data_IF_551130458316
#
_entry.id   IF_551130458316
#
_cell.length_a   1.000
_cell.length_b   1.000
_cell.length_c   1.000
_cell.angle_alpha   90.00
_cell.angle_beta   90.00
_cell.angle_gamma   90.00
#
_symmetry.space_group_name_H-M   'P 1'
#
loop_
_entity.id
_entity.type
_entity.pdbx_description
1 polymer ?
#
# COMPACT_ATOMS: atom_id res chain seq x y z
N UNK A 1 18.75 -14.34 11.03
CA UNK A 1 18.67 -14.97 9.51
C UNK A 1 18.95 -14.57 8.37
N UNK A 2 19.77 -14.71 7.44
CA UNK A 2 19.99 -13.96 6.16
C UNK A 2 19.34 -14.64 5.47
N UNK A 3 18.26 -14.04 4.50
CA UNK A 3 16.89 -14.61 3.58
C UNK A 3 18.11 -14.57 2.85
N UNK A 4 18.30 -15.28 1.40
CA UNK A 4 18.85 -15.42 0.25
C UNK A 4 17.56 -15.19 -0.94
N UNK A 5 17.50 -13.63 -1.40
CA UNK A 5 16.25 -13.44 -1.85
C UNK A 5 16.86 -13.77 -3.32
N UNK A 6 17.80 -13.46 -3.80
CA UNK A 6 18.30 -14.13 -5.24
C UNK A 6 18.59 -15.24 -6.13
N UNK A 7 18.74 -16.26 -4.91
CA UNK A 7 19.35 -17.34 -5.13
C UNK A 7 17.90 -18.17 -4.90
N UNK A 8 17.22 -17.85 -3.96
CA UNK A 8 16.51 -19.20 -3.20
C UNK A 8 15.00 -18.72 -3.28
N UNK A 9 14.67 -17.67 -2.96
CA UNK A 9 13.08 -17.04 -3.03
C UNK A 9 12.77 -16.30 -4.28
N UNK A 10 13.72 -15.34 -4.97
CA UNK A 10 13.24 -15.80 -6.66
C UNK A 10 12.64 -16.84 -7.55
N UNK A 11 13.51 -17.83 -7.67
CA UNK A 11 13.11 -18.70 -8.22
C UNK A 11 12.15 -19.66 -8.05
N UNK A 12 11.98 -19.39 -6.21
CA UNK A 12 10.63 -20.26 -5.85
C UNK A 12 9.35 -19.15 -6.28
N UNK A 13 9.44 -17.81 -6.27
CA UNK A 13 8.23 -17.17 -6.58
C UNK A 13 8.06 -17.13 -8.18
N UNK A 14 8.95 -17.38 -8.85
CA UNK A 14 8.30 -18.06 -10.36
C UNK A 14 7.71 -18.90 -10.63
N UNK A 15 8.42 -20.02 -9.75
CA UNK A 15 7.73 -21.87 -9.76
C UNK A 15 6.28 -21.04 -8.86
N UNK A 16 6.11 -20.62 -7.63
CA UNK A 16 4.70 -20.25 -7.46
C UNK A 16 4.26 -19.42 -8.48
N UNK A 17 4.73 -18.79 -9.09
CA UNK A 17 3.65 -17.95 -10.36
C UNK A 17 2.96 -18.94 -11.08
N UNK A 18 3.84 -20.06 -11.66
CA UNK A 18 3.53 -20.25 -12.86
C UNK A 18 2.48 -21.67 -12.42
N UNK A 19 2.15 -21.95 -10.41
CA UNK A 19 1.22 -22.85 -10.32
C UNK A 19 -0.59 -22.10 -10.55
N UNK A 20 -0.42 -20.61 -10.61
CA UNK A 20 -1.70 -19.81 -10.30
C UNK A 20 -1.89 -20.22 -11.89
N UNK A 21 -3.66 -20.46 -12.16
CA UNK A 21 -4.26 -20.28 -13.53
C UNK A 21 -4.37 -18.75 -13.98
N UNK A 22 -4.58 -17.98 -12.90
CA UNK A 22 -4.42 -16.22 -12.67
C UNK A 22 -3.01 -15.59 -11.98
N UNK A 23 -3.01 -14.05 -12.35
CA UNK A 23 -2.17 -13.59 -11.98
C UNK A 23 -2.16 -13.34 -10.11
N UNK A 24 -1.37 -13.67 -9.18
CA UNK A 24 -1.67 -13.45 -7.81
C UNK A 24 -1.28 -12.26 -7.38
N UNK A 25 -1.62 -11.44 -6.20
CA UNK A 25 -1.01 -10.54 -5.91
C UNK A 25 0.03 -10.78 -4.85
N UNK A 26 1.21 -9.52 -4.99
CA UNK A 26 2.24 -9.82 -4.09
C UNK A 26 2.12 -10.67 -2.69
N UNK A 27 1.28 -10.05 -1.85
CA UNK A 27 0.54 -10.69 -0.55
C UNK A 27 0.46 -12.55 -0.58
N UNK A 28 -0.50 -12.77 -1.65
CA UNK A 28 -0.38 -14.31 -1.98
C UNK A 28 0.71 -15.03 -2.07
N UNK A 29 1.56 -14.32 -2.79
CA UNK A 29 3.01 -15.08 -2.74
C UNK A 29 3.76 -15.12 -0.99
N UNK A 30 3.58 -14.09 -0.82
CA UNK A 30 4.03 -13.95 -0.04
C UNK A 30 3.46 -14.91 1.49
N UNK A 31 2.19 -14.88 1.82
CA UNK A 31 1.83 -16.01 2.53
C UNK A 31 2.12 -17.82 2.03
N UNK A 32 2.61 -17.73 0.66
CA UNK A 32 2.79 -19.11 0.31
C UNK A 32 3.71 -19.65 0.47
N UNK A 33 4.78 -18.58 0.61
CA UNK A 33 6.25 -18.57 1.13
C UNK A 33 6.63 -18.82 2.26
N UNK A 34 5.61 -17.90 3.56
CA UNK A 34 5.49 -18.12 4.96
C UNK A 34 4.87 -19.44 5.27
N UNK A 35 3.55 -19.99 4.31
CA UNK A 35 3.44 -21.62 4.93
C UNK A 35 4.18 -22.63 4.29
N UNK A 36 5.04 -22.15 3.60
CA UNK A 36 6.75 -23.56 3.11
C UNK A 36 7.41 -23.12 4.34
N UNK A 37 7.24 -22.42 4.82
CA UNK A 37 8.48 -21.88 6.20
C UNK A 37 9.49 -21.11 5.37
N UNK A 38 9.74 -20.94 4.38
CA UNK A 38 11.48 -20.02 3.88
C UNK A 38 11.50 -18.81 4.03
N UNK A 39 10.20 -18.24 4.44
CA UNK A 39 10.35 -16.83 4.92
C UNK A 39 9.61 -16.14 6.34
N UNK A 40 9.96 -15.14 7.56
CA UNK A 40 9.23 -15.42 8.03
C UNK A 40 8.08 -14.47 8.21
N UNK A 41 6.59 -14.77 8.48
CA UNK A 41 5.80 -13.59 8.69
C UNK A 41 5.86 -12.32 9.25
N UNK A 42 6.47 -11.11 8.82
CA UNK A 42 6.88 -10.54 9.46
C UNK A 42 6.84 -9.39 8.03
N UNK A 43 6.39 -7.96 8.57
CA UNK A 43 6.19 -6.88 7.61
C UNK A 43 7.48 -6.53 7.12
N UNK A 44 8.98 -6.57 8.10
CA UNK A 44 10.10 -6.44 7.13
C UNK A 44 10.27 -7.29 6.06
N UNK A 45 10.36 -8.45 6.29
CA UNK A 45 10.16 -9.58 5.47
C UNK A 45 9.32 -9.26 4.39
N UNK A 46 8.10 -9.06 4.59
CA UNK A 46 7.51 -8.67 3.27
C UNK A 46 7.74 -7.54 2.68
N UNK A 47 8.09 -6.33 3.14
CA UNK A 47 9.29 -5.52 2.36
C UNK A 47 10.33 -5.67 1.55
N UNK A 48 11.12 -6.67 2.42
CA UNK A 48 12.18 -7.41 1.73
C UNK A 48 11.55 -8.05 0.30
N UNK A 49 10.98 -9.11 0.39
CA UNK A 49 9.94 -9.95 -1.00
C UNK A 49 9.78 -8.68 -2.35
N UNK A 50 9.39 -7.37 -1.53
CA UNK A 50 8.80 -6.72 -2.36
C UNK A 50 10.13 -6.44 -3.25
N UNK A 51 10.94 -5.64 -2.57
CA UNK A 51 12.30 -4.70 -2.97
C UNK A 51 12.76 -5.94 -3.96
N UNK A 52 12.76 -7.03 -3.74
CA UNK A 52 13.89 -8.31 -4.35
C UNK A 52 13.06 -8.64 -5.63
N UNK A 53 11.35 -8.74 -5.74
CA UNK A 53 10.39 -8.50 -6.89
C UNK A 53 10.83 -7.64 -7.59
N UNK A 54 11.18 -6.91 -7.25
CA UNK A 54 10.94 -5.73 -8.25
C UNK A 54 12.29 -5.47 -9.26
N UNK A 55 13.48 -5.98 -8.36
CA UNK A 55 14.82 -6.02 -9.08
C UNK A 55 14.73 -6.82 -10.32
N UNK A 56 13.69 -8.05 -9.53
CA UNK A 56 14.00 -9.21 -10.39
C UNK A 56 13.15 -8.85 -11.99
N UNK A 57 12.24 -8.22 -11.99
CA UNK A 57 11.48 -7.77 -12.88
C UNK A 57 12.48 -6.71 -13.70
N UNK A 58 13.01 -6.14 -13.44
CA UNK A 58 13.60 -5.00 -14.00
C UNK A 58 14.95 -5.70 -14.26
N UNK A 59 15.28 -7.19 -13.91
CA UNK A 59 16.57 -7.87 -14.38
C UNK A 59 15.77 -8.96 -15.23
N UNK A 60 14.11 -9.11 -15.85
CA UNK A 60 13.61 -9.54 -16.26
C UNK A 60 13.76 -11.37 -16.33
N UNK A 61 13.67 -11.83 -15.04
CA UNK A 61 13.61 -12.84 -14.42
C UNK A 61 12.58 -13.46 -14.15
N UNK A 62 11.61 -12.18 -13.75
CA UNK A 62 10.38 -12.53 -13.30
C UNK A 62 9.58 -11.60 -14.62
N UNK A 63 8.73 -11.69 -15.15
CA UNK A 63 7.53 -11.48 -15.90
C UNK A 63 7.33 -9.98 -15.14
N UNK A 64 7.19 -9.05 -15.94
CA UNK A 64 7.20 -7.29 -15.45
C UNK A 64 5.96 -7.42 -15.43
N UNK A 65 4.68 -8.19 -15.39
CA UNK A 65 2.81 -8.06 -15.55
C UNK A 65 2.73 -9.29 -14.67
N UNK A 66 3.63 -10.28 -13.76
CA UNK A 66 3.40 -11.19 -12.98
C UNK A 66 2.31 -11.22 -12.05
N UNK A 67 2.32 -9.67 -11.41
CA UNK A 67 1.46 -9.34 -10.30
C UNK A 67 0.27 -8.54 -10.28
N UNK A 68 -1.00 -9.34 -9.69
CA UNK A 68 -1.91 -7.64 -10.33
C UNK A 68 -1.62 -7.05 -8.88
N UNK A 69 -1.86 -5.69 -9.12
CA UNK A 69 -2.12 -4.46 -8.45
C UNK A 69 -3.65 -4.46 -7.77
N UNK A 70 -4.05 -4.96 -6.96
CA UNK A 70 -4.82 -4.94 -6.32
C UNK A 70 -4.64 -3.98 -4.70
N UNK A 71 -4.84 -2.70 -5.23
CA UNK A 71 -5.09 -1.87 -4.32
C UNK A 71 -6.09 -2.03 -3.70
N UNK A 72 -5.41 -1.96 -1.96
CA UNK A 72 -5.98 -2.63 -1.53
C UNK A 72 -7.20 -1.37 -0.67
N UNK A 73 -6.98 -0.14 -1.07
CA UNK A 73 -7.88 0.99 -0.58
C UNK A 73 -7.05 2.21 -1.91
N UNK A 74 -8.24 2.11 -3.00
CA UNK A 74 -8.05 4.04 -3.48
C UNK A 74 -8.87 4.64 -2.48
N UNK A 75 -7.28 5.59 -1.65
CA UNK A 75 -7.88 6.62 -1.18
C UNK A 75 -8.84 7.47 -2.44
N UNK A 76 -9.96 7.56 -1.85
CA UNK A 76 -10.85 7.85 -3.26
C UNK A 76 -10.56 9.35 -3.15
N UNK A 77 -11.27 9.56 -4.79
CA UNK A 77 -10.48 10.63 -5.88
C UNK A 77 -11.46 11.23 -6.47
N UNK A 78 -12.89 10.83 -6.16
CA UNK A 78 -13.96 11.73 -6.56
C UNK A 78 -14.69 12.82 -5.89
N UNK A 79 -14.23 13.55 -5.40
CA UNK A 79 -14.91 13.92 -4.41
C UNK A 79 -15.12 15.73 -5.21
N UNK A 80 -15.25 15.47 -5.87
CA UNK A 80 -16.74 16.31 -6.92
C UNK A 80 -17.96 17.19 -6.25
N UNK A 81 -18.21 18.30 -6.64
CA UNK A 81 -19.10 19.08 -6.69
C UNK A 81 -20.20 19.01 -7.09
N UNK A 82 -21.11 18.24 -7.68
CA UNK A 82 -22.20 18.58 -8.36
C UNK A 82 -22.40 19.42 -9.23
N UNK A 83 -22.11 20.82 -8.95
CA UNK A 83 -22.56 21.91 -9.34
C UNK A 83 -21.43 23.38 -8.77
N UNK A 84 -21.01 24.40 -9.20
CA UNK A 84 -20.33 25.28 -8.72
C UNK A 84 -21.24 25.82 -7.48
N UNK A 85 -22.45 25.67 -7.60
CA UNK A 85 -23.05 26.45 -6.07
C UNK A 85 -22.95 25.27 -5.01
N UNK A 86 -23.01 24.02 -5.18
CA UNK A 86 -22.85 23.11 -3.79
C UNK A 86 -21.14 23.32 -3.33
N UNK A 87 -20.13 23.91 -4.22
CA UNK A 87 -19.26 23.84 -3.68
C UNK A 87 -18.79 25.12 -2.75
N UNK A 88 -19.84 26.28 -3.26
CA UNK A 88 -19.91 27.38 -2.29
C UNK A 88 -20.64 26.93 -1.45
N UNK A 89 -22.02 26.59 -0.93
CA UNK A 89 -22.34 26.35 0.11
C UNK A 89 -21.55 25.37 0.69
N UNK A 90 -21.08 24.50 0.53
CA UNK A 90 -19.98 23.55 1.07
C UNK A 90 -18.67 24.36 2.39
N UNK A 91 -18.33 25.34 1.22
CA UNK A 91 -17.45 26.48 1.50
C UNK A 91 -18.04 27.37 2.97
N UNK A 92 -19.35 28.06 2.56
CA UNK A 92 -19.78 28.33 3.41
C UNK A 92 -20.08 27.90 5.08
N UNK A 93 -20.59 26.74 4.34
CA UNK A 93 -20.55 25.40 5.81
C UNK A 93 -19.60 25.62 6.66
N UNK A 94 -18.50 25.37 5.63
CA UNK A 94 -17.17 24.98 6.46
C UNK A 94 -16.75 26.64 7.39
N UNK A 95 -17.17 27.34 6.70
CA UNK A 95 -16.72 28.74 7.02
C UNK A 95 -17.55 29.19 8.56
N UNK A 96 -18.58 28.90 8.14
CA UNK A 96 -19.71 29.17 9.73
C UNK A 96 -19.22 28.37 10.70
N UNK A 97 -18.59 26.74 10.62
CA UNK A 97 -18.51 25.98 11.80
C UNK A 97 -16.98 25.61 12.00
N UNK A 98 -16.08 27.02 11.50
CA UNK A 98 -14.88 26.94 11.45
C UNK A 98 -14.40 27.90 12.95
N UNK A 99 -15.21 29.12 13.70
CA UNK A 99 -15.06 29.19 15.03
C UNK A 99 -15.32 28.01 15.90
N UNK A 100 -16.07 26.74 15.89
CA UNK A 100 -16.06 25.73 16.93
C UNK A 100 -14.68 24.95 16.61
N UNK A 101 -14.28 24.49 15.58
CA UNK A 101 -13.18 24.08 15.43
C UNK A 101 -11.69 24.21 15.79
N UNK A 102 -11.45 26.01 16.06
CA UNK A 102 -10.64 26.92 16.45
C UNK A 102 -10.32 26.64 17.52
N UNK A 103 -8.82 26.31 18.00
CA UNK A 103 -8.12 25.51 18.72
C UNK A 103 -6.94 25.98 19.36
N UNK A 104 -7.25 26.39 20.11
CA UNK A 104 -5.80 27.46 20.44
C UNK A 104 -4.75 26.77 21.21
N UNK A 105 -3.30 26.79 21.20
CA UNK A 105 -2.30 26.38 22.15
C UNK A 105 -2.64 26.80 23.55
N UNK A 106 -2.56 25.64 24.56
CA UNK A 106 -2.97 25.93 25.78
C UNK A 106 -2.13 26.92 26.56
N UNK A 107 -0.70 27.47 26.11
CA UNK A 107 -0.14 28.37 26.77
C UNK A 107 0.11 30.02 26.30
N UNK A 108 -1.07 30.15 25.86
CA UNK A 108 -1.87 31.44 25.40
C UNK A 108 -3.26 31.50 26.51
N UNK A 109 -3.53 30.85 27.18
CA UNK A 109 -4.59 31.05 28.15
C UNK A 109 -3.60 31.68 29.41
N UNK A 110 -2.37 31.82 29.73
CA UNK A 110 -1.94 32.68 30.43
C UNK A 110 -1.29 34.10 30.91
N UNK A 111 -2.12 34.73 31.57
CA UNK A 111 -1.77 36.25 31.69
C UNK A 111 -3.25 36.89 31.51
N UNK A 112 -3.88 37.28 32.12
CA UNK A 112 -3.94 38.12 33.25
C UNK A 112 -5.26 37.68 34.14
#
# INVERSE_FOLDING_TARGET
MRIDWKGIIVPKVNELLASFSYRPTLRQIFYRLVAALLIPNTEVTYKGLSRATVVAREEAIIDPLAFTDRVRTSQGGDYGFGSPEDFIESALDDLRDSPSQYTRPMWTTTQQ
#
